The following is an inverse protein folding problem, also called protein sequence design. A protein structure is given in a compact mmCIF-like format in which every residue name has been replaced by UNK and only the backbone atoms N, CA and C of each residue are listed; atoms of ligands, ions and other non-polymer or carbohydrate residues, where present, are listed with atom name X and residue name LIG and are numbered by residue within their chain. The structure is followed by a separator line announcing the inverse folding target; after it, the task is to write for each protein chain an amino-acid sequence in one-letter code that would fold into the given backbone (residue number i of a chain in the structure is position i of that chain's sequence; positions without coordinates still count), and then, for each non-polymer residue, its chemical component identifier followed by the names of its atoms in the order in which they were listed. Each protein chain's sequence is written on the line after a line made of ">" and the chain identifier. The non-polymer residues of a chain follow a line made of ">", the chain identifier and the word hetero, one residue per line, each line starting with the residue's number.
data_IF_162026974677
#
_entry.id   IF_162026974677
#
_cell.length_a   1.000
_cell.length_b   1.000
_cell.length_c   1.000
_cell.angle_alpha   90.00
_cell.angle_beta   90.00
_cell.angle_gamma   90.00
#
_symmetry.space_group_name_H-M   'P 1'
#
loop_
_entity.id
_entity.type
_entity.pdbx_description
1 polymer ?
#
# COMPACT_ATOMS: atom_id res chain seq x y z
N UNK A 1 0.72 -16.83 6.02
CA UNK A 1 -0.49 -17.11 5.86
C UNK A 1 -1.31 -16.24 6.34
N UNK A 2 -1.57 -16.00 7.96
CA UNK A 2 -2.23 -15.28 8.99
C UNK A 2 -1.98 -13.47 8.70
N UNK A 3 -1.10 -13.26 8.11
CA UNK A 3 -1.05 -11.90 7.49
C UNK A 3 -1.82 -11.40 5.82
N UNK A 4 -1.54 -12.46 5.04
CA UNK A 4 -2.26 -12.87 3.88
C UNK A 4 -3.94 -13.02 3.72
N UNK A 5 -4.72 -13.69 4.47
CA UNK A 5 -5.72 -13.82 4.98
C UNK A 5 -6.33 -12.22 4.67
N UNK A 6 -6.21 -11.31 6.03
CA UNK A 6 -7.00 -10.35 6.02
C UNK A 6 -6.38 -9.43 4.72
N UNK A 7 -5.78 -9.80 4.47
CA UNK A 7 -5.01 -8.83 3.07
C UNK A 7 -5.92 -9.03 1.91
N UNK A 8 -6.60 -10.39 1.54
CA UNK A 8 -7.35 -10.92 0.56
C UNK A 8 -8.47 -10.28 0.75
N UNK A 9 -9.33 -10.42 2.18
CA UNK A 9 -10.58 -9.73 2.19
C UNK A 9 -10.43 -8.16 2.13
N UNK A 10 -9.19 -7.38 2.50
CA UNK A 10 -9.50 -6.16 2.30
C UNK A 10 -9.45 -5.65 0.99
N UNK A 11 -8.63 -6.43 -0.06
CA UNK A 11 -8.74 -6.29 -1.60
C UNK A 11 -10.22 -6.63 -2.13
N UNK A 12 -10.69 -7.30 -1.40
CA UNK A 12 -12.75 -7.42 -1.85
C UNK A 12 -13.59 -6.24 -1.06
N UNK A 13 -13.31 -6.40 0.11
CA UNK A 13 -13.55 -5.28 0.37
C UNK A 13 -13.88 -3.54 -0.20
N UNK A 14 -12.46 -3.50 -0.79
CA UNK A 14 -12.23 -2.33 -1.91
C UNK A 14 -12.69 -2.48 -2.71
N UNK A 15 -13.18 -3.21 -3.46
CA UNK A 15 -13.73 -3.49 -4.83
C UNK A 15 -15.34 -2.67 -4.44
N UNK A 16 -15.87 -2.91 -3.73
CA UNK A 16 -17.56 -2.77 -3.07
C UNK A 16 -17.50 -1.44 -2.35
N UNK A 17 -16.83 -1.04 -1.88
CA UNK A 17 -17.02 0.72 -1.28
C UNK A 17 -17.02 1.92 -2.14
N UNK A 18 -17.65 2.65 -1.91
CA UNK A 18 -18.21 4.15 -2.87
C UNK A 18 -17.66 5.11 -2.53
N UNK A 19 -17.51 5.15 -1.08
CA UNK A 19 -17.18 6.08 -0.32
C UNK A 19 -15.58 6.59 -0.66
N UNK A 20 -15.32 7.73 -0.75
CA UNK A 20 -13.43 7.83 -1.18
C UNK A 20 -12.90 7.63 0.13
N UNK A 21 -13.86 8.34 1.54
CA UNK A 21 -13.15 7.94 2.72
C UNK A 21 -12.69 6.60 3.21
N UNK A 22 -13.64 5.65 3.22
CA UNK A 22 -13.91 4.39 3.44
C UNK A 22 -12.76 3.39 2.67
N UNK A 23 -12.22 3.80 1.34
CA UNK A 23 -11.68 3.37 0.49
C UNK A 23 -10.30 3.82 0.87
N UNK A 24 -10.02 5.21 1.11
CA UNK A 24 -8.81 5.53 1.76
C UNK A 24 -8.71 4.74 3.24
N UNK A 25 -9.23 4.55 4.02
CA UNK A 25 -8.85 3.82 5.31
C UNK A 25 -8.84 2.05 5.34
N UNK A 26 -9.64 1.33 4.08
CA UNK A 26 -8.98 0.42 4.18
C UNK A 26 -7.48 0.17 3.24
N UNK A 27 -7.68 1.00 2.26
CA UNK A 27 -5.62 1.12 1.77
C UNK A 27 -5.02 1.49 2.87
N UNK A 28 -5.20 2.34 3.98
CA UNK A 28 -4.15 1.86 5.25
C UNK A 28 -4.01 0.89 5.82
N UNK A 29 -4.92 0.54 5.93
CA UNK A 29 -4.91 -1.15 6.75
C UNK A 29 -4.46 -2.00 5.78
N UNK A 30 -4.55 -2.08 4.72
CA UNK A 30 -3.79 -3.20 3.80
C UNK A 30 -2.18 -2.12 3.57
N UNK A 31 -1.88 -1.16 3.54
CA UNK A 31 -0.49 -0.27 3.25
C UNK A 31 0.42 -1.21 4.63
N UNK A 32 -0.23 -1.35 5.86
CA UNK A 32 0.54 -1.78 6.56
C UNK A 32 0.51 -3.11 6.84
N UNK A 33 -0.86 -3.96 6.63
CA UNK A 33 -0.13 -5.32 6.39
C UNK A 33 1.07 -5.10 5.02
N UNK A 34 0.94 -5.36 4.17
CA UNK A 34 2.09 -5.11 3.10
C UNK A 34 3.20 -5.03 3.49
N UNK A 35 3.30 -3.60 4.27
CA UNK A 35 4.86 -3.19 5.35
C UNK A 35 5.31 -4.31 6.33
N UNK A 36 3.77 -5.03 6.70
CA UNK A 36 4.55 -6.05 7.57
C UNK A 36 4.60 -7.57 6.65
N UNK A 37 4.25 -7.68 5.71
CA UNK A 37 4.60 -9.02 5.19
C UNK A 37 5.86 -8.84 4.35
N UNK A 38 6.23 -7.30 3.70
CA UNK A 38 7.45 -7.36 3.28
C UNK A 38 8.66 -7.40 3.88
N UNK A 39 8.37 -6.68 5.31
CA UNK A 39 9.46 -6.65 6.45
C UNK A 39 9.62 -8.32 6.71
N UNK A 40 8.45 -9.22 6.92
CA UNK A 40 8.92 -10.52 7.07
C UNK A 40 9.94 -11.21 5.74
N UNK A 41 9.57 -10.70 4.77
CA UNK A 41 10.20 -11.33 3.41
C UNK A 41 11.50 -11.28 3.18
N UNK A 42 12.04 -10.15 3.98
CA UNK A 42 13.52 -9.70 3.90
C UNK A 42 14.52 -9.84 5.19
N UNK A 43 15.44 -10.10 5.41
CA UNK A 43 16.56 -9.58 6.32
C UNK A 43 16.46 -8.61 6.54
N UNK A 44 16.21 -7.08 6.17
CA UNK A 44 16.46 -6.08 6.44
C UNK A 44 15.38 -5.00 6.13
N UNK A 45 14.51 -4.62 7.38
CA UNK A 45 13.43 -4.00 7.33
C UNK A 45 13.41 -2.67 6.93
N UNK A 46 14.53 -1.89 5.80
CA UNK A 46 14.52 -1.22 5.20
C UNK A 46 14.01 -0.82 4.21
N UNK A 47 13.39 -1.79 3.23
CA UNK A 47 12.34 -1.86 2.30
C UNK A 47 11.17 -1.89 2.48
N UNK A 48 11.07 -2.41 3.97
CA UNK A 48 9.45 -2.21 4.17
C UNK A 48 9.37 -0.77 4.71
N UNK A 49 9.94 0.02 5.28
CA UNK A 49 9.76 0.93 6.09
C UNK A 49 9.58 2.18 4.81
N UNK A 50 11.03 2.25 3.81
CA UNK A 50 10.29 2.99 2.80
C UNK A 50 9.15 3.11 2.63
N UNK A 51 9.20 1.66 1.70
CA UNK A 51 7.68 1.65 1.37
C UNK A 51 6.44 2.08 2.36
N UNK A 52 6.64 1.46 3.84
CA UNK A 52 5.35 2.52 4.00
C UNK A 52 5.31 3.74 4.60
N UNK A 53 6.45 4.77 4.83
CA UNK A 53 6.47 5.86 4.66
C UNK A 53 5.67 6.32 3.27
N UNK A 54 6.25 6.06 1.86
CA UNK A 54 6.11 6.52 1.04
C UNK A 54 4.69 6.56 0.83
N UNK A 55 3.70 5.33 0.92
CA UNK A 55 2.07 4.72 0.76
C UNK A 55 1.75 5.65 1.80
N UNK A 56 1.90 5.67 3.12
CA UNK A 56 0.92 6.46 4.13
C UNK A 56 1.47 8.41 4.04
N UNK A 57 2.33 8.55 3.26
CA UNK A 57 2.66 9.92 2.83
C UNK A 57 1.98 10.32 1.64
N UNK A 58 1.77 9.06 0.42
CA UNK A 58 0.76 9.78 -0.65
C UNK A 58 -0.58 10.01 -0.11
N UNK A 59 -1.20 8.88 0.97
CA UNK A 59 -2.50 8.92 1.33
C UNK A 59 -2.90 9.45 2.19
N UNK A 60 -2.07 10.50 2.91
CA UNK A 60 -2.57 11.37 3.31
C UNK A 60 -2.86 12.51 2.75
N UNK A 61 -2.20 13.01 1.74
CA UNK A 61 -2.21 13.90 0.43
C UNK A 61 -4.15 13.93 0.18
N UNK A 62 -4.28 12.49 -0.26
CA UNK A 62 -5.49 12.35 -0.93
C UNK A 62 -6.69 12.32 0.10
N UNK A 63 -6.35 12.07 1.70
CA UNK A 63 -7.07 12.58 2.56
C UNK A 63 -7.99 13.80 2.63
N UNK A 64 -6.69 14.47 2.54
CA UNK A 64 -6.59 16.06 2.43
C UNK A 64 -7.70 16.49 1.84
N UNK A 65 -7.08 15.84 0.67
CA UNK A 65 -7.64 16.47 -0.86
C UNK A 65 -10.00 16.21 -0.62
N UNK A 66 -9.50 14.99 -0.32
CA UNK A 66 -11.30 14.46 -0.58
C UNK A 66 -12.43 15.07 1.06
N UNK A 67 -11.96 15.69 1.74
CA UNK A 67 -12.08 16.36 2.99
C UNK A 67 -12.11 17.52 2.66
N UNK A 68 -11.69 18.33 1.64
CA UNK A 68 -12.12 19.96 1.24
C UNK A 68 -12.94 19.88 -0.15
N UNK A 69 -13.41 18.82 -0.32
CA UNK A 69 -14.29 18.65 -1.48
C UNK A 69 -15.31 18.08 -1.42
N UNK A 70 -15.46 17.13 -0.24
CA UNK A 70 -16.57 16.10 -0.08
C UNK A 70 -17.40 16.71 0.95
N UNK A 71 -18.80 17.29 0.99
CA UNK A 71 -19.52 16.87 2.34
C UNK A 71 -19.56 15.69 3.18
N UNK A 72 -19.39 15.50 4.39
CA UNK A 72 -19.35 14.31 5.29
C UNK A 72 -20.68 13.71 4.86
N UNK A 73 -21.04 12.97 3.23
CA UNK A 73 -21.80 12.16 3.63
C UNK A 73 -22.21 10.88 4.96
N UNK A 74 -23.24 10.44 5.09
CA UNK A 74 -23.40 9.26 5.93
C UNK A 74 -22.94 8.58 6.00
N UNK A 75 -22.41 7.33 5.94
CA UNK A 75 -21.83 6.50 5.29
C UNK A 75 -22.96 5.00 5.42
N UNK A 76 -23.28 4.40 4.55
CA UNK A 76 -24.30 3.28 4.09
C UNK A 76 -23.80 2.04 4.17
N UNK A 77 -23.97 1.25 5.56
CA UNK A 77 -23.20 -0.06 5.03
C UNK A 77 -24.39 -0.47 4.32
N UNK A 78 -24.48 -1.44 3.53
CA UNK A 78 -25.29 -2.59 3.10
C UNK A 78 -25.16 -3.86 3.92
N UNK A 79 -26.49 -4.38 4.25
CA UNK A 79 -26.06 -5.67 4.70
C UNK A 79 -25.98 -6.96 4.11
N UNK A 80 -25.83 -6.50 2.74
CA UNK A 80 -25.18 -7.71 1.88
C UNK A 80 -23.93 -7.58 1.54
N UNK A 81 -23.28 -6.67 2.05
CA UNK A 81 -21.64 -6.59 2.08
C UNK A 81 -20.82 -6.84 3.13
N UNK A 82 -21.93 -6.82 4.40
CA UNK A 82 -21.83 -7.85 5.48
C UNK A 82 -21.66 -9.37 5.61
N UNK A 83 -22.73 -9.75 5.04
CA UNK A 83 -22.92 -11.14 4.94
C UNK A 83 -21.69 -11.58 3.85
N UNK A 84 -21.33 -11.51 2.69
CA UNK A 84 -20.06 -11.36 2.04
C UNK A 84 -19.23 -11.28 2.43
N UNK A 85 -18.96 -10.53 3.71
CA UNK A 85 -17.49 -10.96 4.52
C UNK A 85 -17.68 -11.51 5.21
N UNK A 86 -18.67 -12.07 5.72
CA UNK A 86 -18.68 -12.95 6.59
C UNK A 86 -18.72 -14.45 5.78
N UNK A 87 -19.13 -14.65 4.91
CA UNK A 87 -18.81 -15.86 4.04
C UNK A 87 -17.60 -15.73 3.74
N UNK A 88 -16.53 -15.16 3.49
CA UNK A 88 -15.30 -14.72 3.01
C UNK A 88 -14.26 -15.30 3.79
N UNK A 89 -14.79 -14.80 5.49
CA UNK A 89 -13.81 -15.24 6.52
C UNK A 89 -14.01 -16.75 7.06
N UNK A 90 -15.39 -17.46 6.84
CA UNK A 90 -15.46 -18.79 6.98
C UNK A 90 -14.68 -19.55 6.46
N UNK A 91 -14.52 -19.58 4.66
CA UNK A 91 -14.03 -20.11 4.04
C UNK A 91 -12.33 -19.84 4.10
N UNK A 92 -11.98 -18.85 4.34
CA UNK A 92 -10.75 -18.91 5.04
C UNK A 92 -10.01 -19.06 6.13
N UNK A 93 -10.96 -19.44 6.89
CA UNK A 93 -10.55 -19.77 8.04
C UNK A 93 -10.88 -21.53 8.37
N UNK A 94 -11.23 -22.14 7.03
CA UNK A 94 -11.56 -23.43 6.67
C UNK A 94 -9.80 -24.06 5.66
N UNK A 95 -9.69 -23.05 4.76
CA UNK A 95 -8.22 -23.33 4.67
C UNK A 95 -7.28 -23.50 4.94
N UNK A 96 -7.48 -22.48 6.35
CA UNK A 96 -6.09 -22.18 7.39
C UNK A 96 -6.00 -23.88 7.97
N UNK A 97 -7.22 -24.93 8.44
CA UNK A 97 -7.00 -25.66 9.20
C UNK A 97 -6.83 -26.64 8.25
N UNK A 98 -6.66 -26.71 6.73
CA UNK A 98 -6.43 -27.59 6.18
C UNK A 98 -4.94 -27.68 5.75
N UNK A 99 -4.01 -27.11 5.97
CA UNK A 99 -3.03 -27.02 5.45
C UNK A 99 -1.67 -26.51 6.94
N UNK A 100 -1.61 -28.05 7.06
CA UNK A 100 -0.65 -28.53 7.65
C UNK A 100 1.25 -27.99 6.94
N UNK A 101 0.92 -28.73 5.71
CA UNK A 101 2.12 -28.42 4.66
C UNK A 101 2.58 -27.45 4.48
N UNK A 102 2.10 -25.91 4.98
CA UNK A 102 3.09 -24.72 4.51
C UNK A 102 4.02 -24.10 5.92
N UNK A 103 3.61 -24.96 7.44
CA UNK A 103 4.31 -24.73 8.30
C UNK A 103 5.62 -25.38 8.43
N UNK A 104 5.87 -26.30 7.43
CA UNK A 104 7.24 -26.97 7.50
C UNK A 104 8.01 -26.03 6.76
N UNK A 105 7.38 -25.59 5.66
CA UNK A 105 8.44 -24.72 4.62
C UNK A 105 8.57 -23.32 5.06
N UNK A 106 7.57 -22.71 5.88
CA UNK A 106 7.93 -21.59 6.53
C UNK A 106 9.81 -21.70 7.07
N UNK A 107 9.98 -22.48 7.93
CA UNK A 107 10.80 -23.19 8.88
C UNK A 107 12.11 -23.01 7.90
N UNK A 108 11.82 -24.06 6.58
CA UNK A 108 13.25 -24.47 5.89
C UNK A 108 13.76 -22.85 5.32
N UNK A 109 12.45 -22.41 4.80
CA UNK A 109 12.79 -21.10 4.94
C UNK A 109 13.30 -19.97 5.50
N UNK A 110 13.28 -20.03 6.60
CA UNK A 110 13.81 -19.32 7.90
C UNK A 110 15.40 -19.93 7.77
N UNK A 111 15.72 -21.07 7.87
CA UNK A 111 17.13 -21.75 7.91
C UNK A 111 17.95 -21.06 6.69
N UNK A 112 17.04 -21.47 5.70
CA UNK A 112 18.24 -20.69 4.32
C UNK A 112 18.40 -19.01 4.57
N UNK A 113 17.40 -18.76 4.85
CA UNK A 113 17.28 -17.11 5.23
C UNK A 113 18.92 -16.91 6.01
N UNK A 114 19.43 -17.73 7.01
CA UNK A 114 20.10 -16.93 8.21
C UNK A 114 21.59 -16.99 7.02
N UNK A 115 21.99 -17.87 6.30
CA UNK A 115 23.09 -18.16 5.38
C UNK A 115 23.25 -16.61 4.27
N UNK A 116 22.01 -16.18 4.12
CA UNK A 116 22.15 -14.57 2.98
C UNK A 116 21.82 -13.50 3.87
N UNK A 117 22.10 -13.35 5.26
CA UNK A 117 22.15 -12.47 6.26
C UNK A 117 23.27 -11.45 6.16
N UNK A 118 24.25 -11.85 5.08
CA UNK A 118 25.42 -11.06 4.47
C UNK A 118 25.03 -9.73 3.23
N UNK A 119 23.85 -9.95 2.83
CA UNK A 119 23.54 -9.42 1.39
C UNK A 119 22.98 -8.00 1.91
N UNK A 120 23.83 -7.17 2.81
CA UNK A 120 23.75 -5.54 3.21
C UNK A 120 24.20 -4.65 1.94
N UNK A 121 24.20 -5.61 0.70
CA UNK A 121 24.90 -4.66 -0.62
C UNK A 121 23.52 -4.23 -1.47
N UNK A 122 22.16 -4.72 -1.58
CA UNK A 122 21.13 -4.51 -2.12
C UNK A 122 20.89 -3.14 -2.68
N UNK A 123 21.01 -1.89 -1.61
CA UNK A 123 20.92 -0.90 -2.01
C UNK A 123 21.54 -0.13 -2.41
N UNK A 124 23.09 -0.43 -2.47
CA UNK A 124 24.43 0.14 -2.76
C UNK A 124 24.29 -0.29 -4.55
N UNK A 125 23.69 -1.36 -4.24
CA UNK A 125 23.57 -2.04 -5.83
C UNK A 125 23.42 -0.41 -6.69
N UNK A 126 22.42 0.41 -6.20
CA UNK A 126 22.17 1.07 -7.69
C UNK A 126 22.88 2.45 -7.50
N UNK A 127 23.94 2.97 -6.69
CA UNK A 127 25.20 3.57 -6.38
C UNK A 127 26.09 3.31 -7.37
N UNK A 128 26.14 2.06 -7.89
CA UNK A 128 27.84 1.26 -8.75
C UNK A 128 27.03 1.70 -9.86
N UNK A 129 28.07 1.39 -10.66
CA UNK A 129 28.10 1.26 -12.13
C UNK A 129 28.08 -0.14 -12.50
N UNK A 130 26.94 -0.67 -13.18
CA UNK A 130 26.61 0.62 -14.75
C UNK A 130 25.18 0.68 -13.86
N UNK A 131 24.42 0.10 -12.90
CA UNK A 131 23.11 0.39 -12.92
C UNK A 131 23.11 1.90 -12.46
N UNK A 132 23.88 2.47 -12.20
CA UNK A 132 23.87 4.28 -11.93
C UNK A 132 23.02 4.77 -13.10
N UNK A 133 22.91 4.34 -14.06
CA UNK A 133 21.75 4.92 -15.08
C UNK A 133 20.40 4.72 -14.39
N UNK A 134 19.89 3.77 -13.89
CA UNK A 134 18.62 4.10 -13.62
C UNK A 134 18.25 5.08 -12.55
N UNK A 135 19.62 5.20 -11.88
CA UNK A 135 19.23 6.37 -10.57
C UNK A 135 18.87 7.89 -11.53
N UNK A 136 20.22 7.91 -12.01
CA UNK A 136 19.87 9.72 -12.72
C UNK A 136 18.81 9.56 -13.39
N UNK A 137 18.00 8.15 -14.28
CA UNK A 137 16.89 8.89 -15.24
C UNK A 137 15.74 8.68 -14.40
N UNK A 138 15.62 8.28 -12.75
CA UNK A 138 15.00 8.86 -11.79
C UNK A 138 14.82 9.72 -11.37
N UNK A 139 15.88 10.58 -10.95
CA UNK A 139 16.42 11.95 -10.81
C UNK A 139 15.80 12.85 -12.19
N UNK A 140 15.81 12.72 -13.16
CA UNK A 140 15.45 13.50 -14.50
C UNK A 140 14.10 13.36 -14.35
N UNK A 141 13.13 12.21 -14.57
CA UNK A 141 11.95 11.85 -14.31
C UNK A 141 11.14 12.98 -12.81
N UNK A 142 11.62 12.45 -11.87
CA UNK A 142 10.95 13.77 -10.59
C UNK A 142 11.42 15.05 -10.97
N UNK A 143 12.25 15.35 -11.32
CA UNK A 143 12.63 17.09 -11.98
C UNK A 143 11.56 17.35 -13.38
N UNK A 144 11.21 16.70 -14.19
CA UNK A 144 10.34 16.66 -15.14
C UNK A 144 8.95 16.67 -14.37
N UNK A 145 8.70 16.10 -14.01
CA UNK A 145 7.17 15.73 -13.07
C UNK A 145 6.73 16.82 -12.42
N UNK A 146 7.85 17.39 -11.80
CA UNK A 146 7.37 19.02 -10.72
C UNK A 146 7.61 20.17 -11.84
N UNK A 147 8.32 19.87 -12.84
CA UNK A 147 7.85 21.21 -14.11
C UNK A 147 6.85 20.97 -14.59
N UNK A 148 6.25 19.93 -14.69
CA UNK A 148 4.81 19.63 -15.21
C UNK A 148 3.52 20.25 -14.25
N UNK A 149 3.61 19.90 -13.28
CA UNK A 149 3.09 20.16 -11.86
C UNK A 149 2.69 21.57 -11.71
N UNK A 150 4.08 22.29 -11.65
CA UNK A 150 3.99 23.74 -11.71
C UNK A 150 3.24 24.43 -12.91
N UNK A 151 3.52 23.86 -14.42
CA UNK A 151 2.57 24.11 -15.29
C UNK A 151 0.92 23.97 -15.58
N UNK A 152 0.50 22.59 -15.06
CA UNK A 152 -0.72 22.27 -14.64
C UNK A 152 -1.27 22.98 -13.40
N UNK A 153 -0.80 23.41 -12.26
CA UNK A 153 -1.24 24.43 -11.08
C UNK A 153 -1.15 25.65 -11.67
N UNK A 154 -0.39 26.56 -12.69
CA UNK A 154 -0.70 27.63 -12.69
C UNK A 154 -1.94 28.37 -13.84
N UNK A 155 -3.05 27.48 -13.42
CA UNK A 155 -4.43 27.63 -13.97
C UNK A 155 -4.71 29.31 -13.20
N UNK A 156 -4.75 30.41 -13.89
CA UNK A 156 -5.24 32.08 -13.93
C UNK A 156 -6.65 32.03 -14.01
N UNK A 157 -7.81 31.13 -13.50
CA UNK A 157 -8.76 31.70 -13.82
C UNK A 157 -10.22 31.51 -12.31
N UNK A 158 -9.63 32.51 -11.50
CA UNK A 158 -10.88 33.34 -10.72
C UNK A 158 -10.97 32.82 -9.21
N UNK A 159 -11.52 33.45 -8.12
CA UNK A 159 -11.91 33.32 -6.89
C UNK A 159 -12.97 32.01 -7.14
N UNK A 160 -12.28 30.33 -6.24
CA UNK A 160 -13.24 29.51 -5.92
C UNK A 160 -14.41 29.49 -5.48
N UNK A 161 -14.86 31.39 -4.99
CA UNK A 161 -16.02 31.40 -4.19
C UNK A 161 -16.79 32.54 -5.40
N UNK A 162 -18.02 32.52 -5.89
CA UNK A 162 -19.24 33.16 -5.92
C UNK A 162 -19.56 34.33 -5.91
N UNK A 163 -18.97 35.74 -5.56
CA UNK A 163 -19.46 36.55 -4.64
C UNK A 163 -21.24 36.58 -5.43
N UNK A 164 -22.18 36.34 -4.24
CA UNK A 164 -23.27 37.02 -4.45
C UNK A 164 -23.99 35.96 -2.93
#
# INVERSE_FOLDING_TARGET
>A
MFLILPMMILAMMMLMMKHPLSCGLILLVQTILTSMITGMLHYNFWYSYIFFLIMVGGMLILFLYMTSIASNEKFKFTNKLMIMNLALIIIFTLIFFMDKFYFSTLNQIFDMKMELMNNNVSMKKYFNLPHNLIMLMMIIYLFLTLIAIVKITKFSYGSLRQKF
#
